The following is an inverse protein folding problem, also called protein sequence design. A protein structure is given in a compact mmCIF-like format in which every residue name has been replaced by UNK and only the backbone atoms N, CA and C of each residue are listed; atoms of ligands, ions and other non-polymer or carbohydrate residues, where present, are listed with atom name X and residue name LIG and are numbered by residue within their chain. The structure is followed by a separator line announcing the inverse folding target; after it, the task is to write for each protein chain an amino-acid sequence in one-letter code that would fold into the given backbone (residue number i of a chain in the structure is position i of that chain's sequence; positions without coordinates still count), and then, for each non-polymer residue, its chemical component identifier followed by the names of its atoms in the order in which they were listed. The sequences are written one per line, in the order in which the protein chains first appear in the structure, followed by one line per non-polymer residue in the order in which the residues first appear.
data_IF_186456108157
#
_entry.id   IF_186456108157
#
_cell.length_a   1.000
_cell.length_b   1.000
_cell.length_c   1.000
_cell.angle_alpha   90.00
_cell.angle_beta   90.00
_cell.angle_gamma   90.00
#
_symmetry.space_group_name_H-M   'P 1'
#
loop_
_entity.id
_entity.type
_entity.pdbx_description
1 polymer ?
#
# COMPACT_ATOMS: atom_id res chain seq x y z
N UNK A 1 42.76 4.16 67.81
CA UNK A 1 41.84 5.22 67.55
C UNK A 1 41.91 5.50 65.98
N UNK A 2 41.50 4.84 65.25
CA UNK A 2 41.55 4.90 63.66
C UNK A 2 40.34 5.61 62.75
N UNK A 3 40.95 6.65 62.18
CA UNK A 3 39.38 7.42 61.76
C UNK A 3 39.86 7.50 60.16
N UNK A 4 39.21 6.56 59.82
CA UNK A 4 38.31 6.08 58.26
C UNK A 4 37.92 7.15 57.40
N UNK A 5 38.68 7.68 57.04
CA UNK A 5 38.34 9.09 55.86
C UNK A 5 37.72 8.39 54.44
N UNK A 6 35.92 8.95 54.20
CA UNK A 6 35.10 8.34 53.42
C UNK A 6 35.26 9.15 52.40
N UNK A 7 36.05 8.89 50.88
CA UNK A 7 36.37 9.78 50.17
C UNK A 7 34.54 9.60 49.50
N UNK A 8 33.39 10.54 48.79
CA UNK A 8 32.80 10.36 48.10
C UNK A 8 32.59 10.78 46.69
N UNK A 9 33.52 10.33 45.92
CA UNK A 9 33.62 10.49 44.09
C UNK A 9 32.08 10.52 43.98
N UNK A 10 32.15 12.25 43.25
CA UNK A 10 30.50 12.25 42.50
C UNK A 10 30.57 12.57 40.79
N UNK A 11 30.13 11.41 40.34
CA UNK A 11 30.71 11.18 38.89
C UNK A 11 29.38 11.98 38.11
N UNK A 12 30.20 12.71 37.75
CA UNK A 12 29.69 13.79 36.55
C UNK A 12 29.10 13.07 35.44
N UNK A 13 27.89 12.79 35.12
CA UNK A 13 27.14 11.87 33.80
C UNK A 13 27.18 13.01 32.71
N UNK A 14 27.76 13.40 31.57
CA UNK A 14 27.33 14.24 30.83
C UNK A 14 26.75 13.79 29.56
N UNK A 15 25.25 14.23 29.64
CA UNK A 15 24.14 14.15 28.94
C UNK A 15 24.44 14.14 27.30
N UNK A 16 25.41 14.01 26.37
CA UNK A 16 25.47 14.21 25.56
C UNK A 16 24.34 14.66 24.49
N UNK A 17 23.93 15.98 23.95
CA UNK A 17 22.23 15.58 23.10
C UNK A 17 22.50 15.30 22.10
N UNK A 18 21.87 14.49 21.38
CA UNK A 18 22.08 13.67 20.25
C UNK A 18 21.08 14.79 19.32
N UNK A 19 21.72 15.70 18.90
CA UNK A 19 20.50 16.76 18.02
C UNK A 19 20.33 15.59 16.39
N UNK A 20 19.09 15.44 16.55
CA UNK A 20 18.61 14.53 15.38
C UNK A 20 18.10 15.79 14.60
N UNK A 21 19.16 15.69 12.93
CA UNK A 21 19.11 16.66 12.27
C UNK A 21 17.65 16.26 11.46
N UNK A 22 16.62 16.87 10.93
CA UNK A 22 16.05 16.86 10.34
C UNK A 22 16.52 16.73 8.74
N UNK A 23 16.00 15.26 7.94
CA UNK A 23 16.58 15.72 6.88
C UNK A 23 15.95 16.66 5.80
N UNK A 24 16.86 17.82 5.13
CA UNK A 24 15.73 18.20 4.05
C UNK A 24 14.61 17.62 3.14
N UNK A 25 13.85 18.80 3.49
CA UNK A 25 13.06 18.66 2.45
C UNK A 25 12.64 18.50 1.03
N UNK A 26 12.26 17.53 0.95
CA UNK A 26 12.45 17.42 -0.73
C UNK A 26 12.18 18.80 -1.76
N UNK A 27 12.83 18.80 -2.84
CA UNK A 27 12.23 20.03 -3.54
C UNK A 27 11.19 20.18 -4.42
N UNK A 28 10.13 20.83 -4.96
CA UNK A 28 8.98 21.10 -5.04
C UNK A 28 9.04 19.82 -6.13
N UNK A 29 8.36 19.21 -6.83
CA UNK A 29 7.91 18.32 -8.03
C UNK A 29 8.82 17.49 -7.37
N UNK A 30 9.62 16.87 -6.89
CA UNK A 30 10.42 15.59 -6.40
C UNK A 30 9.63 14.24 -6.68
N UNK A 31 8.39 14.42 -6.15
CA UNK A 31 7.67 13.25 -6.03
C UNK A 31 6.41 13.93 -6.42
N UNK A 32 5.74 13.23 -7.71
CA UNK A 32 4.65 13.26 -8.36
C UNK A 32 3.53 12.41 -8.35
N UNK A 33 2.39 12.53 -8.97
CA UNK A 33 1.26 11.51 -9.00
C UNK A 33 0.66 11.29 -10.36
N UNK A 34 1.32 10.99 -11.34
CA UNK A 34 1.11 11.44 -13.23
C UNK A 34 -0.57 11.07 -13.46
N UNK A 35 -0.95 9.83 -12.62
CA UNK A 35 -2.10 9.00 -12.72
C UNK A 35 -3.03 9.18 -12.04
N UNK A 36 -2.65 8.86 -11.12
CA UNK A 36 -3.78 8.05 -10.04
C UNK A 36 -3.11 9.65 -9.31
N UNK A 37 -4.08 10.95 -9.24
CA UNK A 37 -3.46 11.60 -8.90
C UNK A 37 -3.73 11.67 -6.68
N UNK A 38 -3.07 12.05 -6.56
CA UNK A 38 -2.62 11.96 -4.50
C UNK A 38 -2.16 10.78 -4.07
N UNK A 39 -2.35 9.87 -5.32
CA UNK A 39 -1.60 8.86 -4.48
C UNK A 39 -0.43 7.61 -5.23
N UNK A 40 0.12 7.13 -4.28
CA UNK A 40 1.57 6.59 -5.39
C UNK A 40 2.25 7.06 -6.13
N UNK A 41 3.05 7.89 -5.25
CA UNK A 41 3.96 9.21 -5.68
C UNK A 41 5.03 8.22 -5.97
N UNK A 42 5.60 9.09 -7.08
CA UNK A 42 6.75 8.35 -7.84
C UNK A 42 7.74 9.32 -8.27
N UNK A 43 9.28 9.12 -7.92
CA UNK A 43 10.51 10.28 -8.69
C UNK A 43 10.59 9.68 -9.97
N UNK A 44 10.26 9.48 -11.12
CA UNK A 44 10.91 8.97 -12.47
C UNK A 44 12.26 9.23 -12.59
N UNK A 45 12.82 7.99 -13.18
CA UNK A 45 14.44 8.57 -13.38
C UNK A 45 14.16 8.00 -15.20
N UNK A 46 14.27 8.72 -15.48
CA UNK A 46 14.50 8.82 -17.50
C UNK A 46 15.59 7.56 -17.93
N UNK A 47 16.83 7.53 -17.03
CA UNK A 47 17.97 6.20 -17.89
C UNK A 47 17.65 5.61 -16.62
N UNK A 48 16.65 4.95 -15.76
CA UNK A 48 16.97 3.84 -14.92
C UNK A 48 16.68 2.97 -15.96
N UNK A 49 17.06 1.69 -15.61
CA UNK A 49 17.32 -0.03 -16.45
C UNK A 49 15.93 -0.72 -16.07
N UNK A 50 15.70 -1.52 -17.03
CA UNK A 50 14.41 -1.89 -16.70
C UNK A 50 13.37 -1.37 -16.91
N UNK A 51 13.08 -0.46 -17.77
CA UNK A 51 11.90 0.44 -17.86
C UNK A 51 10.91 -0.69 -18.49
N UNK A 52 9.66 -0.42 -18.46
CA UNK A 52 8.50 -0.83 -19.19
C UNK A 52 8.74 -0.39 -20.71
N UNK A 53 8.24 -1.06 -21.67
CA UNK A 53 7.90 -0.61 -23.01
C UNK A 53 6.79 -0.54 -23.41
N UNK A 54 6.18 0.88 -24.16
CA UNK A 54 5.34 0.97 -24.32
C UNK A 54 4.45 0.06 -25.24
N UNK A 55 4.76 -0.76 -26.15
CA UNK A 55 4.18 -1.61 -27.16
C UNK A 55 3.67 -2.68 -26.06
N UNK A 56 4.58 -2.96 -25.12
CA UNK A 56 3.77 -4.47 -24.14
C UNK A 56 2.10 -4.01 -23.72
N UNK A 57 1.73 -5.17 -23.79
CA UNK A 57 0.58 -5.31 -22.84
C UNK A 57 1.33 -6.19 -21.14
N UNK A 58 1.01 -5.76 -19.87
CA UNK A 58 1.41 -6.47 -18.94
C UNK A 58 -0.09 -6.89 -17.83
N UNK A 59 0.44 -7.85 -17.32
CA UNK A 59 -0.36 -8.55 -16.78
C UNK A 59 0.29 -8.64 -15.46
N UNK A 60 -0.34 -8.24 -14.63
CA UNK A 60 0.01 -8.04 -12.87
C UNK A 60 -1.32 -8.67 -12.13
N UNK A 61 -0.55 -9.44 -11.10
CA UNK A 61 -1.31 -9.91 -9.85
C UNK A 61 -0.90 -9.10 -8.88
N UNK A 62 -1.37 -8.46 -7.75
CA UNK A 62 -0.89 -7.88 -6.91
C UNK A 62 -1.15 -8.82 -5.79
N UNK A 63 -0.75 -9.22 -4.59
CA UNK A 63 -1.02 -10.06 -3.61
C UNK A 63 -0.71 -8.94 -2.29
N UNK A 64 -2.00 -8.25 -2.01
CA UNK A 64 -1.77 -7.39 -0.75
C UNK A 64 -2.38 -8.34 0.46
N UNK A 65 -1.54 -8.19 1.52
CA UNK A 65 -1.39 -8.90 2.87
C UNK A 65 -1.26 -7.84 3.89
N UNK A 66 -0.82 -6.69 3.37
CA UNK A 66 -0.65 -5.97 4.54
C UNK A 66 -1.95 -5.29 5.38
N UNK A 67 -1.92 -5.03 6.68
CA UNK A 67 -2.79 -4.46 7.24
C UNK A 67 -1.90 -3.32 7.52
N UNK A 68 -2.59 -2.05 7.90
CA UNK A 68 -2.81 -0.58 8.39
C UNK A 68 -2.88 -0.56 9.93
N UNK A 69 -1.98 0.30 10.22
CA UNK A 69 -1.69 0.49 11.81
C UNK A 69 -2.63 1.41 12.40
N UNK A 70 -2.93 2.81 11.05
CA UNK A 70 -3.53 3.58 11.38
C UNK A 70 -4.66 3.67 10.13
N UNK A 71 -5.94 3.25 11.72
CA UNK A 71 -7.23 2.99 9.96
C UNK A 71 -7.58 4.60 9.14
N UNK A 72 -7.19 6.07 9.72
CA UNK A 72 -7.41 7.07 8.65
C UNK A 72 -6.59 7.40 7.87
N UNK A 73 -5.53 6.15 7.40
CA UNK A 73 -4.74 6.26 6.18
C UNK A 73 -5.03 5.12 5.20
N UNK A 74 -4.88 5.70 4.30
CA UNK A 74 -4.98 5.01 3.45
C UNK A 74 -3.51 3.39 2.96
N UNK A 75 -4.25 1.77 2.97
CA UNK A 75 -3.20 0.93 2.94
C UNK A 75 -2.19 1.05 2.44
N UNK A 76 -0.85 0.67 2.45
CA UNK A 76 0.19 1.27 1.70
C UNK A 76 0.38 0.39 0.97
N UNK A 77 0.13 -1.54 0.70
CA UNK A 77 -0.33 -2.17 -0.16
C UNK A 77 -0.98 -1.40 -1.61
N UNK A 78 -2.53 -0.71 -1.13
CA UNK A 78 -3.06 -0.27 -2.17
C UNK A 78 -2.30 0.97 -3.08
N UNK A 79 -1.84 1.68 -2.15
CA UNK A 79 -1.15 2.98 -2.55
C UNK A 79 0.69 2.47 -3.52
N UNK A 80 1.21 1.67 -3.22
CA UNK A 80 1.48 0.72 -4.28
C UNK A 80 1.08 0.19 -5.49
N UNK A 81 0.21 -0.08 -5.42
CA UNK A 81 -0.65 -0.65 -6.90
C UNK A 81 -0.69 0.91 -7.47
N UNK A 82 -0.86 2.18 -6.67
CA UNK A 82 -1.13 3.07 -7.27
C UNK A 82 0.17 3.39 -8.09
N UNK A 83 0.82 3.54 -7.12
CA UNK A 83 2.52 3.97 -7.22
C UNK A 83 3.05 3.66 -8.78
N UNK A 84 2.51 1.75 -9.05
CA UNK A 84 2.86 0.74 -9.60
C UNK A 84 2.43 1.34 -11.43
N UNK A 85 1.10 1.84 -11.18
CA UNK A 85 0.36 2.64 -12.47
C UNK A 85 1.29 3.77 -13.00
N UNK A 86 1.26 4.55 -11.66
CA UNK A 86 2.50 6.00 -12.65
C UNK A 86 3.35 5.49 -13.01
N UNK A 87 4.39 5.12 -12.38
CA UNK A 87 5.50 4.30 -13.35
C UNK A 87 5.44 3.87 -14.45
N UNK A 88 4.38 2.69 -14.26
CA UNK A 88 4.34 2.01 -16.15
C UNK A 88 3.66 3.55 -17.02
N UNK A 89 2.61 4.35 -16.37
CA UNK A 89 2.47 5.41 -17.48
C UNK A 89 3.76 6.54 -17.67
N UNK A 90 4.18 7.00 -16.49
CA UNK A 90 5.13 7.37 -17.07
C UNK A 90 6.56 7.26 -17.93
N UNK A 91 6.33 5.69 -17.94
CA UNK A 91 7.42 5.12 -18.57
C UNK A 91 7.07 4.85 -20.36
N UNK A 92 5.52 5.41 -20.70
CA UNK A 92 4.93 5.61 -21.76
C UNK A 92 3.95 4.42 -21.83
N UNK A 93 3.44 3.71 -21.04
CA UNK A 93 2.62 2.63 -20.83
C UNK A 93 1.47 3.06 -21.07
N UNK A 94 0.44 2.69 -22.20
CA UNK A 94 -1.44 3.45 -22.23
C UNK A 94 -1.89 2.31 -20.90
N UNK A 95 -2.33 2.87 -20.27
CA UNK A 95 -3.87 2.57 -19.22
C UNK A 95 -4.12 1.15 -19.96
N UNK A 96 -4.53 1.19 -21.14
CA UNK A 96 -5.18 -0.01 -21.72
C UNK A 96 -4.02 -1.23 -21.90
N UNK A 97 -2.90 -1.24 -21.67
CA UNK A 97 -1.88 -2.51 -21.53
C UNK A 97 -1.62 -2.98 -20.20
N UNK A 98 -2.32 -1.84 -19.38
CA UNK A 98 -2.21 -2.61 -17.72
C UNK A 98 -3.30 -3.25 -17.75
N UNK A 99 -2.90 -4.71 -17.29
CA UNK A 99 -3.73 -5.60 -17.08
C UNK A 99 -3.41 -5.67 -15.42
N UNK A 100 -4.11 -5.06 -14.61
CA UNK A 100 -3.69 -5.43 -13.16
C UNK A 100 -4.65 -5.53 -12.67
N UNK A 101 -4.50 -6.67 -11.34
CA UNK A 101 -5.40 -7.20 -10.69
C UNK A 101 -4.87 -7.50 -9.31
N UNK A 102 -5.67 -6.38 -8.26
CA UNK A 102 -5.16 -6.08 -6.78
C UNK A 102 -5.84 -7.24 -5.86
N UNK A 103 -5.44 -8.21 -5.33
CA UNK A 103 -6.08 -8.97 -4.54
C UNK A 103 -5.89 -8.56 -3.03
N UNK A 104 -6.74 -8.08 -2.01
CA UNK A 104 -6.27 -8.08 -0.74
C UNK A 104 -7.01 -9.13 0.24
N UNK A 105 -6.25 -9.38 1.02
CA UNK A 105 -6.59 -10.65 2.20
C UNK A 105 -5.47 -10.69 3.00
N UNK A 106 -5.85 -11.38 4.26
CA UNK A 106 -5.58 -11.84 6.11
C UNK A 106 -5.55 -10.12 6.40
N UNK A 107 -4.33 -9.43 6.96
CA UNK A 107 -4.84 -8.45 7.37
C UNK A 107 -4.89 -7.37 6.38
N UNK A 108 -4.98 -7.01 5.31
CA UNK A 108 -5.56 -6.35 4.15
C UNK A 108 -7.00 -5.98 4.05
N UNK A 109 -7.82 -7.08 4.18
CA UNK A 109 -8.83 -7.44 4.00
C UNK A 109 -9.97 -6.41 4.53
N UNK A 110 -9.59 -5.52 5.49
CA UNK A 110 -10.59 -4.17 5.83
C UNK A 110 -10.01 -3.06 5.40
N UNK A 111 -9.73 -2.99 4.30
CA UNK A 111 -9.42 -2.00 3.12
C UNK A 111 -10.73 -2.01 2.16
N UNK A 112 -11.28 -2.97 2.15
CA UNK A 112 -12.61 -3.06 1.30
C UNK A 112 -13.80 -3.24 1.92
N UNK A 113 -13.63 -2.58 2.58
CA UNK A 113 -14.94 -2.53 3.42
C UNK A 113 -15.63 -1.30 3.03
N UNK A 114 -17.08 -1.21 2.51
CA UNK A 114 -17.84 0.17 2.62
C UNK A 114 -17.86 0.78 3.94
N UNK A 115 -18.20 2.39 3.64
CA UNK A 115 -18.05 3.04 4.44
C UNK A 115 -18.56 2.95 5.69
N UNK A 116 -19.72 2.40 6.14
CA UNK A 116 -20.28 2.20 7.11
C UNK A 116 -20.13 1.27 8.18
N UNK A 117 -19.68 0.34 7.29
CA UNK A 117 -19.37 -0.69 8.17
C UNK A 117 -17.30 -0.60 8.40
N UNK A 118 -16.83 0.19 7.87
CA UNK A 118 -15.13 0.28 8.39
C UNK A 118 -15.48 1.12 9.40
N UNK A 119 -16.35 2.42 9.08
CA UNK A 119 -16.72 3.84 10.65
C UNK A 119 -16.87 2.33 11.88
N UNK A 120 -18.18 1.66 11.66
CA UNK A 120 -18.41 0.64 13.06
C UNK A 120 -17.03 0.04 13.08
N UNK A 121 -16.05 -0.41 12.13
CA UNK A 121 -15.29 -1.21 13.20
C UNK A 121 -13.83 -0.02 13.79
N UNK A 122 -13.83 0.76 12.84
CA UNK A 122 -12.75 1.72 13.11
C UNK A 122 -12.85 3.19 13.74
N UNK A 123 -13.95 3.46 13.83
CA UNK A 123 -14.37 4.94 13.95
C UNK A 123 -14.33 6.25 13.30
N UNK A 124 -13.18 5.82 11.84
CA UNK A 124 -13.28 6.67 11.36
C UNK A 124 -13.73 6.14 9.51
N UNK A 125 -13.02 7.24 8.51
CA UNK A 125 -14.09 6.75 7.06
C UNK A 125 -13.07 5.91 6.85
N UNK A 126 -13.72 5.32 5.94
CA UNK A 126 -12.25 3.96 4.87
C UNK A 126 -11.65 5.34 4.03
N UNK A 127 -10.54 5.20 4.50
CA UNK A 127 -9.45 5.92 4.03
C UNK A 127 -9.18 6.06 2.24
N UNK A 128 -9.77 3.89 1.95
CA UNK A 128 -9.08 3.60 0.40
C UNK A 128 -10.05 3.98 -0.25
N UNK A 129 -11.22 4.30 -0.05
CA UNK A 129 -12.62 3.79 -1.23
C UNK A 129 -12.25 5.13 -2.04
N UNK A 130 -11.64 6.16 -1.57
CA UNK A 130 -11.21 7.39 -2.81
C UNK A 130 -10.14 6.75 -3.85
N UNK A 131 -8.58 5.91 -3.21
CA UNK A 131 -8.39 5.28 -4.15
C UNK A 131 -8.65 3.96 -5.06
N UNK A 132 -9.03 3.19 -4.21
CA UNK A 132 -9.90 2.17 -5.03
C UNK A 132 -10.80 2.53 -6.21
N UNK A 133 -11.43 3.61 -6.29
CA UNK A 133 -12.06 4.37 -7.58
C UNK A 133 -11.51 4.90 -8.23
N UNK A 134 -10.23 5.54 -8.20
CA UNK A 134 -9.45 5.85 -8.73
C UNK A 134 -8.74 4.57 -9.68
N UNK A 135 -8.25 4.21 -9.16
CA UNK A 135 -7.67 2.47 -9.67
C UNK A 135 -8.56 1.70 -10.51
N UNK A 136 -10.20 1.90 -10.20
CA UNK A 136 -10.97 1.31 -10.98
C UNK A 136 -11.26 1.98 -12.45
N UNK A 137 -11.37 3.80 -12.11
CA UNK A 137 -11.06 4.37 -13.55
C UNK A 137 -10.02 4.27 -14.67
N UNK A 138 -8.71 3.74 -13.62
CA UNK A 138 -7.51 3.73 -14.52
C UNK A 138 -7.54 2.26 -15.23
N UNK A 139 -8.51 1.32 -15.08
CA UNK A 139 -8.81 0.08 -15.40
C UNK A 139 -7.86 -1.49 -14.64
N UNK A 140 -7.46 -0.78 -13.04
CA UNK A 140 -7.40 -1.80 -12.40
C UNK A 140 -8.65 -2.91 -11.86
N UNK A 141 -8.57 -4.01 -11.29
CA UNK A 141 -9.53 -4.56 -10.98
C UNK A 141 -8.91 -4.70 -9.02
N UNK A 142 -9.56 -4.45 -8.66
CA UNK A 142 -9.88 -4.27 -7.08
C UNK A 142 -10.33 -5.69 -6.38
N UNK A 143 -9.91 -6.72 -6.09
CA UNK A 143 -10.73 -7.72 -5.83
C UNK A 143 -10.54 -8.21 -4.08
N UNK A 144 -11.20 -8.60 -3.33
CA UNK A 144 -11.24 -9.26 -2.12
C UNK A 144 -11.67 -11.16 -1.61
N UNK A 145 -10.87 -11.26 -0.82
CA UNK A 145 -10.90 -12.90 -0.78
C UNK A 145 -12.03 -12.61 0.30
N UNK A 146 -12.67 -13.50 -0.32
CA UNK A 146 -13.37 -14.12 0.35
C UNK A 146 -13.89 -15.33 1.37
N UNK A 147 -12.44 -16.06 1.57
CA UNK A 147 -12.20 -16.60 2.89
C UNK A 147 -11.57 -16.22 3.84
N UNK A 148 -11.11 -14.50 3.50
CA UNK A 148 -10.62 -13.59 4.54
C UNK A 148 -11.29 -12.94 5.27
N UNK A 149 -12.50 -12.65 4.13
CA UNK A 149 -13.83 -11.88 4.59
C UNK A 149 -14.43 -12.87 5.84
N UNK A 150 -14.78 -14.20 5.39
CA UNK A 150 -15.35 -15.15 6.49
C UNK A 150 -14.40 -15.08 7.77
N UNK A 151 -12.96 -15.34 7.38
CA UNK A 151 -12.10 -15.34 8.46
C UNK A 151 -12.31 -14.06 9.50
N UNK A 152 -12.40 -13.29 8.97
CA UNK A 152 -12.95 -11.60 9.72
C UNK A 152 -14.24 -11.42 10.74
N UNK A 153 -15.14 -12.35 9.99
CA UNK A 153 -16.30 -12.53 10.86
C UNK A 153 -17.07 -11.46 9.93
N UNK A 154 -16.88 -10.83 8.83
CA UNK A 154 -17.39 -9.91 8.30
C UNK A 154 -18.86 -10.16 7.02
N UNK A 155 -19.86 -9.80 6.92
CA UNK A 155 -20.49 -10.26 5.82
C UNK A 155 -19.95 -9.86 4.29
N UNK A 156 -20.60 -10.60 3.39
CA UNK A 156 -19.83 -10.57 2.08
C UNK A 156 -20.49 -9.14 1.42
N UNK A 157 -21.93 -9.00 2.11
CA UNK A 157 -22.50 -7.40 1.82
C UNK A 157 -21.70 -6.27 2.14
N UNK A 158 -20.89 -6.33 3.00
CA UNK A 158 -20.18 -5.18 3.58
C UNK A 158 -18.91 -4.83 2.63
N UNK A 159 -18.91 -5.44 2.03
CA UNK A 159 -17.52 -5.24 0.77
C UNK A 159 -18.11 -4.01 -0.25
N UNK A 160 -17.13 -3.40 -0.27
CA UNK A 160 -17.85 -2.23 -1.23
C UNK A 160 -17.82 -2.76 -2.62
N UNK A 161 -19.25 -2.38 -3.00
CA UNK A 161 -19.23 -2.01 -4.64
C UNK A 161 -18.26 -1.84 -5.51
N UNK A 162 -16.90 -1.36 -5.50
CA UNK A 162 -16.12 -1.59 -6.61
C UNK A 162 -15.29 -2.28 -6.38
N UNK A 163 -15.07 -3.18 -5.23
CA UNK A 163 -14.38 -4.40 -5.00
C UNK A 163 -14.86 -5.73 -5.62
N UNK A 164 -14.18 -6.47 -5.74
CA UNK A 164 -14.75 -7.49 -6.76
C UNK A 164 -14.71 -8.92 -5.34
N UNK A 165 -15.75 -9.50 -5.06
CA UNK A 165 -15.42 -10.60 -4.12
C UNK A 165 -14.83 -11.93 -4.92
N UNK A 166 -14.03 -12.22 -4.61
CA UNK A 166 -13.65 -13.37 -5.15
C UNK A 166 -13.80 -14.79 -4.08
N UNK A 167 -13.37 -15.71 -5.04
CA UNK A 167 -13.59 -16.99 -4.16
C UNK A 167 -12.33 -17.08 -2.81
N UNK A 168 -11.03 -16.99 -3.29
CA UNK A 168 -10.19 -16.91 -2.48
C UNK A 168 -8.96 -16.34 -3.14
N UNK A 169 -7.96 -15.57 -2.43
CA UNK A 169 -6.73 -15.17 -2.72
C UNK A 169 -6.10 -16.11 -3.74
N UNK A 170 -5.92 -17.59 -2.79
CA UNK A 170 -5.38 -18.67 -3.23
C UNK A 170 -5.55 -18.86 -4.96
N UNK A 171 -7.21 -18.88 -4.91
CA UNK A 171 -7.25 -19.46 -6.28
C UNK A 171 -7.40 -18.04 -7.05
N UNK A 172 -7.11 -17.12 -6.76
CA UNK A 172 -7.45 -15.79 -7.78
C UNK A 172 -5.62 -15.77 -8.64
N UNK A 173 -4.46 -15.78 -7.10
CA UNK A 173 -3.30 -15.90 -7.66
C UNK A 173 -2.97 -16.90 -8.49
N UNK A 174 -3.49 -18.19 -8.60
CA UNK A 174 -3.01 -19.49 -8.85
C UNK A 174 -3.35 -19.20 -10.48
N UNK A 175 -4.48 -19.13 -10.84
CA UNK A 175 -5.89 -19.12 -11.69
C UNK A 175 -4.70 -17.62 -12.90
N UNK A 176 -4.43 -16.63 -12.35
CA UNK A 176 -4.41 -15.39 -13.17
C UNK A 176 -2.86 -16.06 -13.78
N UNK A 177 -1.82 -16.50 -12.91
CA UNK A 177 -0.82 -16.62 -12.76
C UNK A 177 -0.34 -18.39 -14.09
N UNK A 178 -1.45 -18.51 -14.29
CA UNK A 178 -1.78 -19.67 -14.98
C UNK A 178 -2.17 -18.59 -16.59
N UNK A 179 -2.93 -18.13 -16.68
CA UNK A 179 -3.36 -16.61 -17.43
C UNK A 179 -1.93 -16.09 -17.60
N UNK A 180 -0.86 -16.08 -17.03
CA UNK A 180 0.49 -15.52 -17.88
C UNK A 180 0.49 -13.82 -17.03
N UNK A 181 0.04 -13.40 -15.81
CA UNK A 181 0.20 -12.77 -14.61
C UNK A 181 1.41 -12.96 -13.75
N UNK A 182 1.73 -11.80 -13.92
CA UNK A 182 3.47 -12.21 -12.91
C UNK A 182 2.52 -11.59 -11.39
N UNK A 183 3.04 -12.61 -10.62
CA UNK A 183 3.13 -12.05 -9.57
C UNK A 183 3.92 -10.88 -8.94
N UNK A 184 2.97 -10.01 -8.17
CA UNK A 184 3.63 -8.99 -7.33
C UNK A 184 3.54 -9.10 -5.68
N UNK A 185 3.91 -9.53 -4.94
CA UNK A 185 3.48 -9.18 -3.52
C UNK A 185 3.80 -7.87 -2.79
N UNK A 186 2.62 -7.70 -2.23
CA UNK A 186 2.91 -6.06 -1.36
C UNK A 186 2.01 -6.23 0.43
#
# INVERSE_FOLDING_TARGET
MNKIKTFLATALVALASVSAHAAPADPAGFWTTPTIQGYGNIHYLPNGAFKPQPGHTYKVVFAMTQGTAQPDKVNPALDHVARTVNLYVAAGVPLGKLKFVAVAYGAATPLALDDAHYRSAYGVPNPNLPLIAELKKAGVTIAECGQAVAEHHFQYDWIDPDVTLALSALTTVTTLEQQGYALMPL
#
